data_IF_108933708258
#
_entry.id   IF_108933708258
#
_cell.length_a   1.000
_cell.length_b   1.000
_cell.length_c   1.000
_cell.angle_alpha   90.00
_cell.angle_beta   90.00
_cell.angle_gamma   90.00
#
_symmetry.space_group_name_H-M   'P 1'
#
loop_
_entity.id
_entity.type
_entity.pdbx_description
1 polymer ?
#
# COMPACT_ATOMS: atom_id res chain seq x y z
N UNK A 1 13.24 23.78 4.89
CA UNK A 1 13.83 23.09 3.47
C UNK A 1 12.26 22.02 3.29
N UNK A 2 12.30 21.48 2.28
CA UNK A 2 11.44 20.00 1.81
C UNK A 2 12.06 19.32 2.53
N UNK A 3 10.72 18.74 3.21
CA UNK A 3 11.38 16.49 3.28
C UNK A 3 11.24 15.90 2.75
N UNK A 4 10.54 16.38 1.59
CA UNK A 4 10.83 15.49 0.15
C UNK A 4 12.28 16.12 -0.86
N UNK A 5 12.95 14.78 -1.00
CA UNK A 5 14.53 14.90 -1.82
C UNK A 5 14.12 14.80 -3.19
N UNK A 6 13.42 13.82 -4.08
CA UNK A 6 12.36 13.39 -5.03
C UNK A 6 11.16 13.31 -5.39
N UNK A 7 10.60 13.52 -6.60
CA UNK A 7 9.49 13.37 -6.83
C UNK A 7 9.15 12.44 -8.32
N UNK A 8 8.03 12.31 -8.60
CA UNK A 8 7.53 11.60 -9.51
C UNK A 8 6.64 11.66 -10.15
N UNK A 9 6.22 12.27 -11.67
CA UNK A 9 4.70 13.04 -11.84
C UNK A 9 3.59 12.11 -13.14
N UNK A 10 3.08 11.18 -12.51
CA UNK A 10 1.88 10.75 -13.66
C UNK A 10 0.99 11.60 -14.07
N UNK A 11 1.48 12.11 -15.40
CA UNK A 11 0.42 12.71 -15.90
C UNK A 11 -0.80 12.27 -16.51
N UNK A 12 -0.90 11.06 -16.50
CA UNK A 12 -2.41 10.23 -16.87
C UNK A 12 -3.24 10.21 -15.82
N UNK A 13 -2.45 9.98 -14.33
CA UNK A 13 -3.53 9.65 -13.73
C UNK A 13 -3.58 11.34 -12.32
N UNK A 14 -2.79 12.46 -12.45
CA UNK A 14 -3.15 13.56 -12.28
C UNK A 14 -2.26 13.16 -10.78
N UNK A 15 -0.97 12.10 -10.71
CA UNK A 15 -0.60 11.66 -9.47
C UNK A 15 1.14 12.29 -9.21
N UNK A 16 1.06 12.65 -8.02
CA UNK A 16 2.47 13.00 -7.19
C UNK A 16 2.76 11.87 -7.11
N UNK A 17 3.69 11.58 -6.86
CA UNK A 17 4.75 10.28 -6.05
C UNK A 17 5.93 11.90 -5.46
N UNK A 18 6.46 11.58 -4.17
CA UNK A 18 7.12 12.12 -3.53
C UNK A 18 8.02 11.55 -2.29
N UNK A 19 9.24 11.42 -2.36
CA UNK A 19 10.36 10.68 -1.51
C UNK A 19 11.01 11.56 -0.75
N UNK A 20 10.63 10.93 0.97
CA UNK A 20 10.66 11.39 2.13
C UNK A 20 12.19 11.00 2.32
N UNK A 21 13.14 11.75 2.47
CA UNK A 21 14.31 11.55 3.11
C UNK A 21 14.16 10.91 4.76
N UNK A 22 15.34 9.52 4.09
CA UNK A 22 15.35 9.12 5.66
C UNK A 22 15.31 9.71 7.27
N UNK A 23 16.24 10.67 7.19
CA UNK A 23 16.72 11.14 8.37
C UNK A 23 14.88 11.79 9.00
N UNK A 24 14.59 12.67 8.23
CA UNK A 24 13.08 13.40 8.15
C UNK A 24 11.68 12.52 8.56
N UNK A 25 12.14 11.43 7.61
CA UNK A 25 10.98 10.08 8.13
C UNK A 25 10.77 9.83 9.45
N UNK A 26 12.62 9.05 9.91
CA UNK A 26 12.79 8.34 11.16
C UNK A 26 12.32 9.65 12.30
N UNK A 27 12.68 10.89 12.15
CA UNK A 27 12.01 12.23 13.02
C UNK A 27 10.56 11.76 13.06
N UNK A 28 9.85 11.75 12.36
CA UNK A 28 8.17 12.30 11.73
C UNK A 28 7.50 10.54 12.36
N UNK A 29 8.16 9.85 12.23
CA UNK A 29 7.84 8.27 12.90
C UNK A 29 8.13 8.16 14.58
N UNK A 30 9.50 8.86 14.88
CA UNK A 30 9.38 8.88 16.45
C UNK A 30 9.07 9.53 17.03
N UNK A 31 7.87 10.29 16.36
CA UNK A 31 7.00 11.48 17.45
C UNK A 31 5.88 10.94 17.55
N UNK A 32 5.50 9.95 16.55
CA UNK A 32 4.40 9.03 16.67
C UNK A 32 4.34 8.22 17.75
N UNK A 33 5.46 7.37 17.76
CA UNK A 33 5.17 6.41 19.20
C UNK A 33 5.84 6.91 20.70
N UNK A 34 5.99 8.63 20.11
CA UNK A 34 6.08 9.25 21.55
C UNK A 34 4.72 9.69 22.48
N UNK A 35 3.96 8.85 21.64
CA UNK A 35 2.59 9.07 22.19
C UNK A 35 1.37 10.37 22.50
N UNK A 36 1.94 11.24 22.13
CA UNK A 36 1.34 12.65 22.16
C UNK A 36 0.00 12.75 21.06
N UNK A 37 -1.19 13.28 21.84
CA UNK A 37 -2.45 12.75 21.12
C UNK A 37 -2.87 13.71 19.68
N UNK A 38 -1.60 13.98 18.78
CA UNK A 38 -1.35 14.92 18.04
C UNK A 38 -0.96 14.41 16.02
N UNK A 39 -1.82 13.07 16.21
CA UNK A 39 -2.14 12.67 14.76
C UNK A 39 -2.78 13.25 14.05
N UNK A 40 -3.67 14.28 14.21
CA UNK A 40 -4.41 14.80 12.82
C UNK A 40 -3.75 16.05 12.73
N UNK A 41 -3.26 16.86 13.28
CA UNK A 41 -2.85 18.15 13.30
C UNK A 41 -1.15 18.32 12.02
N UNK A 42 -0.67 16.70 12.21
CA UNK A 42 0.94 16.91 11.33
C UNK A 42 0.71 16.14 9.97
N UNK A 43 -0.78 15.70 9.74
CA UNK A 43 -0.97 14.72 8.43
C UNK A 43 -1.45 16.13 7.56
N UNK A 44 -1.95 16.98 8.39
CA UNK A 44 -2.27 18.53 7.58
C UNK A 44 -1.12 19.23 6.59
N UNK A 45 0.48 19.12 7.55
CA UNK A 45 1.76 18.98 7.36
C UNK A 45 2.33 18.38 6.34
N UNK A 46 1.68 16.76 6.14
CA UNK A 46 2.38 16.08 5.31
C UNK A 46 1.95 16.44 3.73
N UNK A 47 0.56 16.80 3.78
CA UNK A 47 -0.27 17.14 2.47
C UNK A 47 -0.25 18.72 2.61
N UNK A 48 -0.32 19.31 3.33
CA UNK A 48 0.88 21.05 2.63
C UNK A 48 1.99 20.88 2.27
N UNK A 49 2.93 20.26 2.88
CA UNK A 49 4.42 20.01 2.52
C UNK A 49 4.22 19.56 0.99
N UNK A 50 3.64 18.41 0.67
CA UNK A 50 3.37 17.96 -0.52
C UNK A 50 2.52 18.84 -2.12
N UNK A 51 1.60 19.44 -1.49
CA UNK A 51 0.82 20.52 -2.23
C UNK A 51 2.45 21.52 -2.43
N UNK A 52 3.01 22.32 -1.81
CA UNK A 52 4.02 23.34 -1.71
C UNK A 52 4.96 22.72 -2.77
N UNK A 53 5.37 21.67 -2.66
CA UNK A 53 6.67 20.72 -3.63
C UNK A 53 5.45 21.02 -5.48
N UNK A 54 4.61 20.15 -4.96
CA UNK A 54 3.87 20.54 -6.70
C UNK A 54 3.91 21.90 -7.19
N UNK A 55 3.19 23.19 -6.24
CA UNK A 55 2.95 24.37 -7.23
C UNK A 55 4.66 24.55 -7.55
N UNK A 56 5.44 24.43 -6.74
CA UNK A 56 7.19 24.93 -6.81
C UNK A 56 7.60 24.32 -8.19
N UNK A 57 6.52 22.92 -8.45
CA UNK A 57 7.69 21.82 -9.50
C UNK A 57 6.75 21.46 -10.78
N UNK A 58 5.77 21.82 -10.57
CA UNK A 58 4.69 20.95 -11.88
C UNK A 58 4.33 22.67 -12.28
N UNK A 59 3.72 22.34 -13.84
CA UNK A 59 3.58 23.46 -14.43
C UNK A 59 2.02 24.31 -13.63
N UNK A 60 1.80 25.42 -13.89
CA UNK A 60 1.21 25.94 -13.20
C UNK A 60 -0.79 25.74 -13.93
N UNK A 61 -1.69 25.64 -13.01
CA UNK A 61 -2.70 25.18 -13.62
C UNK A 61 -2.72 23.14 -13.46
N UNK A 62 -1.57 23.07 -13.06
CA UNK A 62 -2.37 21.29 -13.20
C UNK A 62 -2.25 21.08 -11.74
N UNK A 63 -3.77 19.92 -12.19
CA UNK A 63 -4.68 19.74 -11.18
C UNK A 63 -4.03 18.42 -10.68
N UNK A 64 -3.37 18.24 -9.49
CA UNK A 64 -3.19 16.69 -8.81
C UNK A 64 -4.64 16.55 -8.22
N UNK A 65 -4.92 15.05 -8.19
CA UNK A 65 -5.52 13.94 -7.56
C UNK A 65 -4.85 13.58 -6.76
N UNK A 66 -4.25 13.24 -6.35
CA UNK A 66 -3.53 12.35 -5.22
C UNK A 66 -1.87 12.58 -5.31
N UNK A 67 -1.31 12.59 -3.61
CA UNK A 67 0.63 12.23 -3.73
C UNK A 67 0.44 11.19 -2.87
N UNK A 68 1.41 10.68 -3.51
CA UNK A 68 2.17 9.07 -3.02
C UNK A 68 3.55 9.57 -2.13
N UNK A 69 3.12 9.36 -0.80
CA UNK A 69 4.35 9.61 0.17
C UNK A 69 5.14 8.10 0.02
N UNK A 70 6.63 8.31 -0.38
CA UNK A 70 7.31 7.03 -0.48
C UNK A 70 8.34 6.91 0.12
N UNK A 71 9.17 5.97 1.25
CA UNK A 71 10.34 6.48 2.12
C UNK A 71 11.38 4.96 1.11
N UNK A 72 12.41 5.37 0.71
CA UNK A 72 12.98 4.82 -0.79
C UNK A 72 11.87 3.95 -1.38
N UNK A 73 11.81 2.65 -1.48
CA UNK A 73 11.00 1.79 -1.97
C UNK A 73 9.81 1.69 -1.51
N UNK A 74 9.57 1.86 -0.68
CA UNK A 74 8.12 1.53 0.30
C UNK A 74 7.20 2.93 -0.03
N UNK A 75 6.04 2.67 -0.21
CA UNK A 75 4.79 3.46 -0.06
C UNK A 75 4.23 3.72 1.45
N UNK A 76 4.46 5.07 1.83
CA UNK A 76 4.09 5.61 3.13
C UNK A 76 2.67 5.94 3.11
N UNK A 77 1.86 6.54 2.69
CA UNK A 77 1.26 7.62 2.36
C UNK A 77 0.70 7.70 1.08
N UNK A 78 -0.98 7.68 0.89
CA UNK A 78 -1.41 8.09 -0.18
C UNK A 78 -2.37 9.31 0.35
N UNK A 79 -2.21 10.28 -0.28
CA UNK A 79 -3.40 11.82 0.00
C UNK A 79 -3.92 11.96 -0.95
N UNK A 80 -5.42 11.89 -0.24
CA UNK A 80 -6.29 12.38 -1.54
C UNK A 80 -6.57 13.89 -1.50
N UNK A 81 -6.57 14.81 -2.85
CA UNK A 81 -6.84 16.14 -2.55
C UNK A 81 -7.47 16.53 -1.93
N UNK A 82 -8.74 16.07 -2.34
CA UNK A 82 -10.50 16.42 -1.43
C UNK A 82 -10.76 15.63 -0.65
N UNK A 83 -10.21 14.39 0.25
CA UNK A 83 -10.79 14.23 1.51
C UNK A 83 -9.69 13.83 2.56
N UNK A 84 -8.17 14.21 2.06
CA UNK A 84 -7.29 14.19 2.87
C UNK A 84 -6.51 12.56 2.63
N UNK A 85 -5.62 12.59 3.86
CA UNK A 85 -4.91 11.48 4.06
C UNK A 85 -6.08 9.86 3.59
N UNK A 86 -6.35 9.67 3.23
CA UNK A 86 -6.32 7.82 2.47
C UNK A 86 -5.51 6.94 2.92
N UNK A 87 -5.99 6.54 4.28
CA UNK A 87 -5.03 5.55 4.63
C UNK A 87 -3.31 5.69 4.94
N UNK A 88 -3.03 5.89 5.95
CA UNK A 88 -1.25 5.29 5.85
C UNK A 88 -1.72 3.61 5.43
N UNK A 89 -0.29 3.30 4.57
CA UNK A 89 -0.29 1.90 4.53
C UNK A 89 0.52 1.66 5.77
N UNK A 90 -0.12 1.79 6.76
CA UNK A 90 0.69 0.88 7.89
C UNK A 90 1.22 -0.56 7.66
N UNK A 91 2.31 -0.54 8.04
CA UNK A 91 2.73 -2.17 7.88
C UNK A 91 2.01 -2.88 9.06
N UNK A 92 0.90 -2.88 8.46
CA UNK A 92 0.02 -3.62 9.31
C UNK A 92 -0.37 -5.31 8.80
N UNK A 93 0.75 -5.58 9.37
CA UNK A 93 0.09 -7.04 9.87
C UNK A 93 -0.93 -8.04 8.94
N UNK A 94 -0.60 -8.62 8.08
CA UNK A 94 -1.55 -10.06 7.63
C UNK A 94 -2.96 -9.96 7.70
N UNK A 95 -3.42 -8.40 7.03
CA UNK A 95 -4.79 -8.05 6.62
C UNK A 95 -5.78 -8.72 5.98
N UNK A 96 -4.94 -10.23 5.41
CA UNK A 96 -5.64 -11.18 3.86
C UNK A 96 -6.17 -12.31 4.48
N UNK A 97 -6.99 -12.88 4.50
CA UNK A 97 -7.28 -14.47 4.74
C UNK A 97 -7.26 -15.35 3.45
N UNK A 98 -6.18 -16.35 3.24
CA UNK A 98 -7.08 -16.77 2.16
C UNK A 98 -7.31 -18.79 2.54
N UNK A 99 -8.39 -19.11 2.29
CA UNK A 99 -8.88 -20.42 2.60
C UNK A 99 -7.93 -21.17 1.71
N UNK A 100 -6.99 -22.35 2.25
CA UNK A 100 -6.14 -23.19 1.66
C UNK A 100 -7.11 -24.51 1.03
N UNK A 101 -6.99 -24.55 -0.85
CA UNK A 101 -7.84 -25.65 -1.28
C UNK A 101 -7.33 -26.38 -1.55
N UNK A 102 -8.08 -27.74 -1.69
CA UNK A 102 -7.57 -29.27 -2.10
C UNK A 102 -6.06 -29.68 -2.27
N UNK A 103 -5.47 -30.08 -1.57
CA UNK A 103 -3.94 -30.38 -2.51
C UNK A 103 -2.99 -28.75 -2.59
N UNK A 104 -3.15 -28.36 -1.77
CA UNK A 104 -1.93 -26.79 -1.55
C UNK A 104 -1.01 -26.56 -0.90
N UNK A 105 0.34 -26.01 -1.43
CA UNK A 105 0.98 -26.78 -0.18
C UNK A 105 1.59 -24.86 0.10
N UNK A 106 1.96 -24.52 0.82
CA UNK A 106 2.47 -23.04 1.51
C UNK A 106 3.49 -22.90 -0.16
N UNK A 107 4.02 -23.58 -0.52
CA UNK A 107 4.97 -23.03 -2.19
C UNK A 107 3.90 -22.44 -3.41
N UNK A 108 3.18 -23.33 -3.29
CA UNK A 108 1.76 -22.70 -4.42
C UNK A 108 1.41 -21.19 -3.79
N UNK A 109 0.63 -21.55 -2.98
CA UNK A 109 0.13 -20.37 -2.00
C UNK A 109 1.18 -19.39 -2.31
N UNK A 110 2.55 -19.24 -1.69
CA UNK A 110 3.34 -18.34 -1.80
C UNK A 110 3.86 -18.20 -3.33
N UNK A 111 3.59 -18.79 -4.40
CA UNK A 111 3.85 -18.09 -5.49
C UNK A 111 2.51 -17.24 -5.91
N UNK A 112 1.49 -18.01 -5.77
CA UNK A 112 0.22 -17.36 -5.82
C UNK A 112 0.02 -15.82 -5.78
N UNK A 113 0.78 -15.54 -4.77
CA UNK A 113 0.65 -14.41 -3.80
C UNK A 113 2.25 -13.18 -4.07
N UNK A 114 2.94 -14.03 -4.63
CA UNK A 114 4.07 -13.44 -4.84
C UNK A 114 4.86 -13.46 -3.32
N UNK A 115 4.75 -13.78 -2.13
CA UNK A 115 4.89 -13.87 -0.89
C UNK A 115 5.99 -14.58 -0.61
N UNK A 116 7.16 -14.67 0.53
CA UNK A 116 7.86 -15.63 0.92
C UNK A 116 7.32 -16.73 1.68
N UNK A 117 7.63 -17.87 1.60
CA UNK A 117 7.26 -19.07 2.71
C UNK A 117 7.45 -18.71 4.18
N UNK A 118 8.55 -18.32 4.47
CA UNK A 118 8.98 -17.98 5.49
C UNK A 118 8.32 -16.38 5.96
N UNK A 119 7.85 -15.97 5.37
CA UNK A 119 7.05 -14.83 5.29
C UNK A 119 5.69 -15.38 6.54
N UNK A 120 5.25 -16.06 5.20
CA UNK A 120 3.45 -16.76 5.23
C UNK A 120 3.76 -17.73 6.41
N UNK A 121 4.67 -18.95 7.22
CA UNK A 121 5.02 -19.29 8.19
C UNK A 121 4.71 -18.37 9.76
N UNK A 122 5.57 -17.33 9.39
CA UNK A 122 5.92 -16.47 10.40
C UNK A 122 4.62 -15.87 11.04
N UNK A 123 3.76 -15.16 9.67
CA UNK A 123 2.65 -14.44 9.93
C UNK A 123 1.63 -15.95 10.81
N UNK A 124 1.44 -16.64 10.23
CA UNK A 124 0.68 -17.60 11.04
C UNK A 124 1.00 -18.36 11.90
N UNK A 125 2.54 -18.27 12.31
CA UNK A 125 2.49 -18.78 13.68
C UNK A 125 3.30 -20.39 13.50
N UNK A 126 3.78 -20.82 12.51
CA UNK A 126 3.93 -22.15 11.27
C UNK A 126 5.08 -22.60 11.95
N UNK A 127 5.53 -23.30 12.19
CA UNK A 127 6.74 -24.28 12.63
C UNK A 127 7.12 -25.38 11.80
N UNK A 128 6.15 -25.56 10.75
CA UNK A 128 6.50 -26.43 9.84
C UNK A 128 5.44 -25.82 8.14
N UNK A 129 6.10 -26.66 7.18
CA UNK A 129 5.29 -26.31 5.77
C UNK A 129 4.35 -26.96 5.71
N UNK A 130 3.68 -27.32 7.01
CA UNK A 130 2.35 -27.93 7.32
C UNK A 130 1.40 -27.91 7.05
N UNK A 131 0.46 -27.49 6.07
CA UNK A 131 -1.35 -26.67 5.99
C UNK A 131 -1.93 -27.98 5.81
N UNK A 132 -3.15 -27.39 6.34
CA UNK A 132 -4.67 -28.31 5.89
C UNK A 132 -5.38 -27.70 5.03
N UNK A 133 -6.48 -28.60 4.14
CA UNK A 133 -7.42 -28.02 3.20
C UNK A 133 -8.29 -27.12 4.07
N UNK A 134 -9.14 -25.72 3.67
CA UNK A 134 -9.81 -25.50 4.61
C UNK A 134 -8.99 -24.09 5.86
N UNK A 135 -8.26 -24.71 5.97
CA UNK A 135 -7.45 -23.38 6.88
C UNK A 135 -7.40 -22.35 6.08
N UNK A 136 -7.44 -21.25 6.88
CA UNK A 136 -7.83 -19.77 6.65
C UNK A 136 -6.33 -19.33 6.80
N UNK A 137 -5.25 -19.28 6.12
CA UNK A 137 -3.97 -18.84 6.12
C UNK A 137 -3.83 -17.05 5.63
N UNK A 138 -3.62 -16.93 6.86
CA UNK A 138 -3.29 -15.44 6.78
C UNK A 138 -1.76 -15.13 5.91
N UNK A 139 -2.54 -13.97 4.32
CA UNK A 139 -1.34 -13.62 3.81
C UNK A 139 -1.00 -12.02 4.30
N UNK A 140 0.46 -11.63 4.35
CA UNK A 140 0.78 -10.16 4.20
C UNK A 140 0.04 -9.53 3.13
N UNK A 141 -0.24 -8.36 3.81
CA UNK A 141 -0.59 -7.86 2.45
C UNK A 141 -0.69 -5.96 2.70
N UNK A 142 -1.06 -5.18 2.14
CA UNK A 142 -0.91 -4.04 2.10
C UNK A 142 -2.34 -3.59 2.26
N UNK A 143 -3.42 -2.29 2.70
CA UNK A 143 -4.47 -2.00 2.32
C UNK A 143 -4.37 -0.85 0.64
N UNK A 144 -5.08 -1.63 0.33
CA UNK A 144 -5.16 -0.18 -0.88
C UNK A 144 -6.65 0.45 -1.23
N UNK A 145 -6.96 1.77 -1.00
CA UNK A 145 -8.57 2.54 -1.49
C UNK A 145 -8.29 2.65 -2.88
N UNK A 146 -9.36 1.93 -3.60
CA UNK A 146 -9.09 2.02 -5.12
C UNK A 146 -10.02 3.66 -5.33
N UNK A 147 -9.13 4.04 -6.25
CA UNK A 147 -9.35 5.33 -6.57
C UNK A 147 -10.26 5.55 -7.73
N UNK A 148 -10.57 6.86 -8.20
CA UNK A 148 -11.01 7.04 -9.57
C UNK A 148 -9.93 6.95 -11.16
N UNK A 149 -10.15 5.81 -11.63
CA UNK A 149 -9.59 5.48 -12.73
C UNK A 149 -8.58 4.11 -12.65
N UNK A 150 -8.71 3.89 -11.50
CA UNK A 150 -7.94 2.33 -11.02
C UNK A 150 -8.83 1.43 -12.15
N UNK A 151 -7.79 0.21 -12.13
CA UNK A 151 -8.31 -0.62 -12.39
C UNK A 151 -7.83 -2.05 -11.82
N UNK A 152 -8.37 -3.02 -11.84
CA UNK A 152 -7.33 -4.23 -11.28
C UNK A 152 -6.15 -4.54 -11.86
N UNK A 153 -6.27 -4.30 -13.19
CA UNK A 153 -4.96 -4.58 -13.90
C UNK A 153 -4.10 -3.46 -13.52
N UNK A 154 -3.96 -2.37 -13.55
CA UNK A 154 -3.47 -1.15 -13.53
C UNK A 154 -2.76 -0.72 -11.57
N UNK A 155 -3.83 -1.95 -10.86
CA UNK A 155 -3.47 -1.93 -9.28
C UNK A 155 -2.49 -3.08 -9.07
N UNK A 156 -2.92 -3.92 -10.11
CA UNK A 156 -2.16 -5.12 -10.26
C UNK A 156 -0.66 -5.44 -10.30
N UNK A 157 -0.68 -4.51 -12.00
CA UNK A 157 0.95 -3.69 -12.31
C UNK A 157 1.43 -3.01 -11.47
N UNK A 158 1.27 -2.13 -10.65
CA UNK A 158 1.23 -0.87 -9.52
C UNK A 158 2.37 -1.45 -8.14
N UNK A 159 1.82 -2.33 -8.09
CA UNK A 159 2.51 -3.49 -6.60
C UNK A 159 2.96 -4.67 -7.25
N UNK A 160 3.07 -4.92 -8.88
CA UNK A 160 4.05 -5.78 -9.11
C UNK A 160 3.71 -7.18 -9.03
N UNK A 161 2.14 -7.57 -8.99
CA UNK A 161 1.62 -9.12 -8.90
C UNK A 161 0.54 -8.71 -10.01
N UNK A 162 -0.02 -10.27 -9.90
CA UNK A 162 -0.86 -10.57 -11.33
C UNK A 162 -2.53 -10.15 -10.62
N UNK A 163 -3.42 -9.92 -11.51
CA UNK A 163 -4.58 -9.51 -11.37
C UNK A 163 -5.45 -10.71 -10.47
N UNK A 164 -5.05 -12.40 -11.11
CA UNK A 164 -5.67 -13.03 -10.30
C UNK A 164 -4.90 -13.08 -8.68
N UNK A 165 -3.87 -13.24 -7.98
CA UNK A 165 -3.49 -12.95 -7.36
C UNK A 165 -4.68 -11.58 -6.36
N UNK A 166 -4.81 -10.69 -6.72
CA UNK A 166 -5.64 -9.50 -6.15
C UNK A 166 -7.20 -10.00 -5.80
N UNK A 167 -7.29 -11.14 -6.78
CA UNK A 167 -9.02 -11.63 -6.90
C UNK A 167 -9.17 -12.57 -6.24
N UNK A 168 -8.17 -13.77 -6.10
CA UNK A 168 -8.58 -14.51 -4.99
C UNK A 168 -8.21 -14.13 -3.26
N UNK A 169 -6.92 -13.11 -2.73
CA UNK A 169 -7.30 -12.59 -1.83
C UNK A 169 -8.73 -11.81 -1.13
N UNK A 170 -9.17 -11.35 -2.29
CA UNK A 170 -10.09 -10.37 -2.07
C UNK A 170 -11.57 -11.16 -2.46
N UNK A 171 -11.55 -11.98 -2.70
CA UNK A 171 -12.33 -13.01 -3.42
C UNK A 171 -13.84 -12.41 -4.18
N UNK A 172 -12.78 -11.79 -5.21
CA UNK A 172 -13.66 -10.94 -6.62
C UNK A 172 -13.91 -11.67 -7.78
N UNK A 173 -15.34 -12.02 -8.13
CA UNK A 173 -15.55 -12.32 -9.00
C UNK A 173 -15.35 -12.04 -10.52
N UNK A 174 -15.72 -10.76 -9.91
CA UNK A 174 -15.09 -9.70 -11.63
C UNK A 174 -14.24 -9.02 -11.27
N UNK A 175 -13.65 -7.86 -12.36
CA UNK A 175 -12.64 -6.83 -12.34
C UNK A 175 -13.22 -5.91 -12.19
N UNK A 176 -14.56 -5.53 -11.88
CA UNK A 176 -14.94 -4.33 -11.78
C UNK A 176 -14.92 -3.94 -10.19
N UNK A 177 -14.24 -2.42 -10.31
CA UNK A 177 -14.12 -2.30 -8.77
C UNK A 177 -15.00 -0.91 -8.54
N UNK A 178 -15.28 -0.40 -7.48
CA UNK A 178 -15.54 0.32 -6.68
C UNK A 178 -14.59 1.79 -6.28
N UNK A 179 -15.11 2.93 -6.47
CA UNK A 179 -14.23 3.78 -5.48
C UNK A 179 -14.30 3.88 -4.37
N UNK A 180 -13.60 3.64 -3.66
CA UNK A 180 -13.51 3.64 -2.09
C UNK A 180 -12.75 2.53 -1.77
N UNK A 181 -13.37 1.29 -2.65
CA UNK A 181 -13.56 0.17 -2.67
C UNK A 181 -12.33 -0.35 -1.61
N UNK A 182 -11.90 -1.16 -0.38
CA UNK A 182 -10.49 -1.56 -0.16
C UNK A 182 -10.48 -2.85 -0.80
N UNK A 183 -8.97 -2.99 -1.43
CA UNK A 183 -8.34 -4.21 -1.90
C UNK A 183 -7.02 -4.73 -0.75
N UNK A 184 -6.85 -5.83 -0.54
CA UNK A 184 -5.77 -6.61 0.29
C UNK A 184 -5.02 -6.83 -0.97
N UNK A 185 -3.93 -6.13 -0.94
CA UNK A 185 -2.31 -6.72 -1.89
C UNK A 185 -1.62 -7.35 -1.06
N UNK A 186 -1.21 -8.52 -2.62
CA UNK A 186 0.09 -9.29 -1.31
C UNK A 186 1.11 -8.19 -1.50
N UNK A 187 1.45 -8.54 0.01
CA UNK A 187 2.94 -7.93 0.14
C UNK A 187 4.27 -8.69 -0.32
N UNK A 188 4.77 -7.91 -1.06
CA UNK A 188 6.06 -9.15 -1.72
C UNK A 188 6.73 -8.53 -0.93
N UNK A 189 7.46 -9.97 0.18
CA UNK A 189 8.52 -9.46 1.04
C UNK A 189 9.75 -9.64 0.36
N UNK A 190 11.07 -9.45 -0.13
CA UNK A 190 12.15 -9.66 -0.52
C UNK A 190 13.10 -9.62 0.95
#
# INVERSE_FOLDING_TARGET
>A
MSIFYKYDWDEQNKELTVYINPTEAFYEFSVEYAGTHEKVSKRKNLLESARKLASDVLPKGTVVNSYRVKFQQFLIAVLDEKNGATRELLEGQACGSYKVKHNETLKDISQMFSVDVNSLKKVNHLESDTIFTGMDLKVPCYLHTVVTSDSLLKIAQRYDISRESVRQLNNLDTDCLKTGQELKIPKRMQ
#
